data_IF_634452045091
#
_entry.id   IF_634452045091
#
_cell.length_a   1.000
_cell.length_b   1.000
_cell.length_c   1.000
_cell.angle_alpha   90.00
_cell.angle_beta   90.00
_cell.angle_gamma   90.00
#
_symmetry.space_group_name_H-M   'P 1'
#
loop_
_entity.id
_entity.type
_entity.pdbx_description
1 polymer ?
#
# COMPACT_ATOMS: atom_id res chain seq x y z
N UNK A 1 -11.70 18.27 12.03
CA UNK A 1 -10.82 16.95 11.40
C UNK A 1 -11.65 15.92 11.56
N UNK A 2 -12.22 15.57 10.32
CA UNK A 2 -12.92 14.42 9.93
C UNK A 2 -12.15 13.47 8.66
N UNK A 3 -10.56 13.55 9.29
CA UNK A 3 -9.62 12.47 8.60
C UNK A 3 -10.41 11.05 8.50
N UNK A 4 -9.95 10.39 7.40
CA UNK A 4 -10.59 9.03 7.80
C UNK A 4 -10.76 8.34 8.89
N UNK A 5 -11.55 7.99 9.23
CA UNK A 5 -11.73 6.32 10.47
C UNK A 5 -10.45 5.47 9.88
N UNK A 6 -9.84 5.13 11.00
CA UNK A 6 -8.99 3.78 11.11
C UNK A 6 -10.08 2.97 10.29
N UNK A 7 -10.73 2.25 10.33
CA UNK A 7 -11.96 1.30 10.02
C UNK A 7 -11.89 1.97 8.10
N UNK A 8 -12.04 2.99 7.75
CA UNK A 8 -12.07 3.67 6.43
C UNK A 8 -10.43 3.33 6.00
N UNK A 9 -9.49 3.35 6.45
CA UNK A 9 -7.95 2.89 6.12
C UNK A 9 -7.88 1.38 6.02
N UNK A 10 -8.72 0.67 6.79
CA UNK A 10 -8.34 -1.13 6.77
C UNK A 10 -9.62 -1.22 5.71
N UNK A 11 -10.51 -0.71 5.33
CA UNK A 11 -11.17 -1.23 4.12
C UNK A 11 -10.59 -0.38 3.04
N UNK A 12 -9.76 0.61 2.71
CA UNK A 12 -9.16 1.17 1.61
C UNK A 12 -8.09 -0.33 0.97
N UNK A 13 -6.88 -0.03 2.41
CA UNK A 13 -5.95 -1.26 2.89
C UNK A 13 -6.20 -2.71 1.61
N UNK A 14 -7.60 -3.40 2.32
CA UNK A 14 -8.03 -4.46 1.74
C UNK A 14 -8.32 -4.10 0.19
N UNK A 15 -9.27 -3.18 0.16
CA UNK A 15 -9.29 -2.86 -1.37
C UNK A 15 -8.59 -2.83 -2.43
N UNK A 16 -7.34 -2.16 -2.16
CA UNK A 16 -6.14 -2.47 -2.69
C UNK A 16 -5.80 -3.53 -3.18
N UNK A 17 -5.59 -4.60 -1.96
CA UNK A 17 -5.35 -5.58 -2.52
C UNK A 17 -6.31 -7.13 -3.63
N UNK A 18 -7.73 -5.94 -3.50
CA UNK A 18 -8.79 -6.61 -4.02
C UNK A 18 -8.43 -6.57 -5.62
N UNK A 19 -7.96 -5.26 -5.58
CA UNK A 19 -8.06 -4.71 -7.24
C UNK A 19 -6.90 -5.17 -7.98
N UNK A 20 -5.49 -5.27 -7.19
CA UNK A 20 -4.28 -5.70 -7.71
C UNK A 20 -4.23 -7.54 -7.60
N UNK A 21 -5.11 -8.01 -6.82
CA UNK A 21 -5.14 -9.58 -7.30
C UNK A 21 -4.99 -10.09 -8.05
N UNK A 22 -6.23 -9.69 -9.68
CA UNK A 22 -6.23 -10.70 -10.22
C UNK A 22 -4.76 -10.04 -11.48
N UNK A 23 -4.21 -8.82 -11.24
CA UNK A 23 -3.53 -8.44 -11.98
C UNK A 23 -1.85 -9.36 -12.33
N UNK A 24 -0.69 -8.49 -12.79
CA UNK A 24 0.28 -8.91 -12.46
C UNK A 24 1.27 -8.01 -11.66
N UNK A 25 0.91 -6.79 -11.35
CA UNK A 25 1.17 -6.58 -9.64
C UNK A 25 1.10 -6.79 -8.93
N UNK A 26 2.19 -6.52 -7.89
CA UNK A 26 2.75 -6.79 -6.18
C UNK A 26 1.15 -6.72 -5.27
N UNK A 27 -0.19 -7.59 -5.18
CA UNK A 27 -0.79 -7.52 -4.34
C UNK A 27 -1.07 -6.56 -3.04
N UNK A 28 0.53 -6.88 -2.39
CA UNK A 28 0.91 -6.60 -1.15
C UNK A 28 1.84 -5.13 -1.40
N UNK A 29 1.87 -4.91 -2.28
CA UNK A 29 3.18 -3.29 -2.64
C UNK A 29 2.70 -2.58 -2.01
N UNK A 30 1.22 -2.23 -0.95
CA UNK A 30 0.78 -1.13 -0.64
C UNK A 30 1.71 -1.20 1.13
N UNK A 31 1.83 -2.14 1.40
CA UNK A 31 2.81 -3.05 2.80
C UNK A 31 3.69 -2.49 2.49
N UNK A 32 4.60 -2.31 1.12
CA UNK A 32 6.45 -2.34 1.23
C UNK A 32 6.12 -0.41 1.18
N UNK A 33 5.23 0.70 0.81
CA UNK A 33 5.13 1.80 0.80
C UNK A 33 5.08 2.24 1.92
N UNK A 34 4.13 1.39 2.75
CA UNK A 34 3.58 2.17 3.99
C UNK A 34 5.43 2.04 4.69
N UNK A 35 5.65 0.80 4.79
CA UNK A 35 6.78 0.00 5.65
C UNK A 35 8.23 1.60 5.48
N UNK A 36 8.15 1.62 4.36
CA UNK A 36 8.99 2.69 3.68
C UNK A 36 8.66 4.17 4.63
N UNK A 37 7.51 4.64 4.37
CA UNK A 37 7.17 6.28 4.71
C UNK A 37 6.83 6.49 6.23
N UNK A 38 6.61 5.47 7.12
CA UNK A 38 6.83 5.20 8.32
C UNK A 38 8.27 4.77 9.22
N UNK A 39 8.87 4.62 8.12
CA UNK A 39 10.30 4.48 8.85
C UNK A 39 11.09 5.85 8.52
N UNK A 40 10.50 6.72 8.16
CA UNK A 40 11.44 8.24 7.67
C UNK A 40 11.31 9.18 9.10
N UNK A 41 12.29 9.85 9.74
CA UNK A 41 12.64 10.18 11.17
C UNK A 41 11.65 11.73 10.90
N UNK A 42 11.07 12.05 9.62
CA UNK A 42 10.18 12.99 9.27
C UNK A 42 8.71 12.21 8.71
N UNK A 43 7.98 11.82 9.04
CA UNK A 43 6.95 11.27 7.82
C UNK A 43 6.27 12.30 7.23
N UNK A 44 5.72 11.55 5.90
CA UNK A 44 5.32 12.38 4.89
C UNK A 44 3.62 13.04 5.57
N UNK A 45 3.47 14.07 4.65
CA UNK A 45 1.97 14.62 5.23
C UNK A 45 1.05 13.75 4.87
N UNK A 46 1.25 12.85 3.88
CA UNK A 46 0.13 11.60 3.38
C UNK A 46 -0.44 10.73 5.08
N UNK A 47 0.46 10.56 5.56
CA UNK A 47 0.59 10.19 7.06
C UNK A 47 -0.81 10.77 8.20
N UNK A 48 -0.54 11.96 7.76
CA UNK A 48 -1.48 13.26 8.66
C UNK A 48 -2.86 12.92 8.12
N UNK A 49 -3.29 12.52 7.18
CA UNK A 49 -4.82 12.18 6.97
C UNK A 49 -4.86 10.62 6.50
N UNK A 50 -4.66 10.00 6.41
CA UNK A 50 -4.42 8.48 6.13
C UNK A 50 -3.75 8.00 7.12
N UNK A 51 -4.15 7.81 8.98
CA UNK A 51 -3.21 7.51 9.94
C UNK A 51 -3.53 6.07 9.56
N UNK A 52 -1.92 5.01 10.45
CA UNK A 52 -2.41 3.55 10.27
C UNK A 52 -3.05 3.17 11.13
N UNK A 53 -4.23 2.26 10.70
CA UNK A 53 -5.05 1.82 11.80
C UNK A 53 -4.39 0.58 12.74
N UNK A 54 -3.10 0.98 12.86
CA UNK A 54 -2.05 -0.60 13.96
C UNK A 54 -1.38 -1.73 13.30
N UNK A 55 -2.49 -2.52 12.41
CA UNK A 55 -1.83 -3.36 11.77
C UNK A 55 -2.20 -3.24 10.10
N UNK A 56 -1.78 -2.28 9.53
CA UNK A 56 -1.96 -2.25 8.18
C UNK A 56 -1.36 -3.52 7.30
N UNK A 57 0.27 -3.31 7.62
CA UNK A 57 1.87 -3.83 6.86
C UNK A 57 0.71 -5.78 7.16
N UNK A 58 0.38 -5.67 8.42
CA UNK A 58 -0.05 -7.33 8.57
C UNK A 58 -1.11 -7.45 7.66
N UNK A 59 -2.43 -6.65 7.71
CA UNK A 59 -2.84 -6.88 7.13
C UNK A 59 -3.13 -7.16 5.35
N UNK A 60 -2.26 -6.42 4.89
CA UNK A 60 -1.93 -6.06 3.47
C UNK A 60 -1.30 -7.46 2.81
N UNK A 61 -0.73 -8.24 3.97
CA UNK A 61 0.40 -9.29 3.44
C UNK A 61 -0.51 -10.43 3.91
N UNK A 62 -1.16 -10.67 4.74
CA UNK A 62 -1.90 -11.03 5.20
C UNK A 62 -3.17 -11.90 4.26
N UNK A 63 -3.90 -10.37 3.76
CA UNK A 63 -4.71 -10.66 2.96
C UNK A 63 -4.23 -11.01 1.22
N UNK A 64 -3.20 -10.78 1.22
CA UNK A 64 -2.91 -11.02 -0.17
C UNK A 64 -2.40 -12.46 -0.94
N UNK A 65 -1.35 -13.06 0.99
CA UNK A 65 -1.55 -14.19 0.81
C UNK A 65 -2.54 -15.54 1.11
N UNK A 66 -3.58 -14.69 1.88
CA UNK A 66 -5.01 -15.64 1.65
C UNK A 66 -5.94 -15.54 0.79
N UNK A 67 -5.64 -14.73 0.24
CA UNK A 67 -5.98 -15.02 -1.11
C UNK A 67 -5.98 -15.64 -2.98
N UNK A 68 -4.42 -15.99 -2.45
CA UNK A 68 -3.21 -16.61 -3.15
C UNK A 68 -2.80 -15.32 -4.48
N UNK A 69 -3.01 -14.66 -4.24
CA UNK A 69 -2.24 -13.48 -5.22
C UNK A 69 -1.24 -13.34 -5.50
N UNK A 70 -1.18 -13.83 -7.24
CA UNK A 70 -0.01 -13.86 -8.46
C UNK A 70 1.09 -12.81 -8.67
N UNK A 71 0.44 -11.92 -8.73
CA UNK A 71 1.36 -10.85 -9.01
C UNK A 71 2.01 -10.55 -8.25
N UNK A 72 3.40 -10.42 -9.07
CA UNK A 72 4.65 -10.43 -8.64
C UNK A 72 5.39 -9.05 -10.15
N UNK A 73 4.73 -8.29 -10.36
CA UNK A 73 5.49 -7.16 -11.07
C UNK A 73 5.53 -5.91 -10.07
N UNK A 74 6.96 -4.94 -10.07
CA UNK A 74 6.97 -3.88 -9.90
C UNK A 74 7.27 -3.09 -10.69
N UNK A 75 7.47 -3.09 -12.01
CA UNK A 75 7.52 -2.40 -13.12
C UNK A 75 8.92 -1.25 -13.02
N UNK A 76 9.49 -1.45 -12.26
CA UNK A 76 10.71 -0.53 -12.09
C UNK A 76 11.42 0.28 -13.42
N UNK A 77 11.38 -0.33 -14.17
CA UNK A 77 12.17 0.31 -15.32
C UNK A 77 11.02 1.16 -16.07
N UNK A 78 9.66 1.08 -16.25
CA UNK A 78 8.85 2.03 -16.21
C UNK A 78 8.59 3.06 -15.35
N UNK A 79 8.20 2.29 -14.01
CA UNK A 79 8.72 3.70 -12.97
C UNK A 79 9.79 4.57 -13.15
N UNK A 80 11.34 4.12 -13.44
CA UNK A 80 12.08 5.29 -13.04
C UNK A 80 12.31 6.10 -14.14
N UNK A 81 11.56 5.18 -15.91
CA UNK A 81 11.33 6.48 -16.79
C UNK A 81 10.72 7.40 -16.42
N UNK A 82 9.24 7.26 -15.98
CA UNK A 82 8.11 8.35 -15.57
C UNK A 82 9.01 9.54 -14.50
N UNK A 83 9.65 8.87 -13.15
CA UNK A 83 10.59 9.82 -12.45
C UNK A 83 11.46 10.40 -13.15
N UNK A 84 11.99 9.99 -13.87
CA UNK A 84 12.76 11.54 -14.30
C UNK A 84 12.18 12.27 -15.41
N UNK A 85 10.99 12.07 -15.64
CA UNK A 85 10.22 12.92 -16.01
C UNK A 85 9.45 14.15 -15.08
N UNK A 86 9.79 14.03 -14.14
CA UNK A 86 8.99 14.59 -13.35
C UNK A 86 9.72 15.71 -12.41
#
# INVERSE_FOLDING_TARGET
>A
SLKFSRNHETEADSHSVLYLCPTDYNADGAAAFFKKIEGESSPPEFLSTHPNPGNRVQNIEKQAAEKNCKGNKDYRTEYQKIKAKL
#
